data_IF_891700352834
#
_entry.id   IF_891700352834
#
_cell.length_a   1.000
_cell.length_b   1.000
_cell.length_c   1.000
_cell.angle_alpha   90.00
_cell.angle_beta   90.00
_cell.angle_gamma   90.00
#
_symmetry.space_group_name_H-M   'P 1'
#
loop_
_entity.id
_entity.type
_entity.pdbx_description
1 polymer ?
#
# COMPACT_ATOMS: atom_id res chain seq x y z
N UNK A 1 -0.42 3.33 36.05
CA UNK A 1 -1.05 2.53 34.92
C UNK A 1 -0.76 2.85 33.72
N UNK A 2 -0.15 1.34 33.18
CA UNK A 2 0.04 1.90 31.45
C UNK A 2 -1.42 2.19 30.92
N UNK A 3 -0.94 3.60 29.64
CA UNK A 3 -2.02 3.68 29.04
C UNK A 3 -2.29 2.65 27.89
N UNK A 4 -3.55 2.20 27.55
CA UNK A 4 -3.80 1.65 25.99
C UNK A 4 -3.33 2.65 24.66
N UNK A 5 -2.96 1.91 23.72
CA UNK A 5 -2.74 2.84 22.68
C UNK A 5 -3.25 3.71 22.06
N UNK A 6 -4.75 3.45 22.46
CA UNK A 6 -6.23 4.22 22.04
C UNK A 6 -6.06 4.99 22.92
N UNK A 7 -5.92 5.37 24.24
CA UNK A 7 -5.79 6.87 25.30
C UNK A 7 -4.88 7.58 25.28
N UNK A 8 -3.86 6.82 24.35
CA UNK A 8 -2.31 7.94 24.32
C UNK A 8 -2.63 8.51 22.77
N UNK A 9 -3.51 7.79 22.05
CA UNK A 9 -3.89 8.37 20.63
C UNK A 9 -4.72 9.56 21.22
N UNK A 10 -5.70 9.59 22.23
CA UNK A 10 -6.50 10.33 22.41
C UNK A 10 -6.09 11.87 23.15
N UNK A 11 -5.26 11.37 23.87
CA UNK A 11 -4.04 12.42 24.63
C UNK A 11 -3.35 13.28 23.90
N UNK A 12 -3.09 12.72 22.67
CA UNK A 12 -2.12 13.91 21.81
C UNK A 12 -2.86 15.08 21.01
N UNK A 13 -2.42 15.83 20.35
CA UNK A 13 -2.80 17.21 19.68
C UNK A 13 -3.53 16.80 18.11
N UNK A 14 -4.97 16.89 17.41
CA UNK A 14 -5.11 16.57 16.74
C UNK A 14 -4.28 16.61 15.19
N UNK A 15 -3.19 17.44 15.24
CA UNK A 15 -2.02 17.40 14.33
C UNK A 15 -1.31 16.53 14.50
N UNK A 16 -0.42 15.81 15.88
CA UNK A 16 0.16 14.67 16.15
C UNK A 16 -0.51 13.45 15.71
N UNK A 17 -2.01 13.30 16.23
CA UNK A 17 -2.83 12.38 15.65
C UNK A 17 -3.09 12.04 14.31
N UNK A 18 -3.02 13.05 13.38
CA UNK A 18 -2.86 13.08 12.16
C UNK A 18 -1.96 12.34 11.37
N UNK A 19 -0.80 13.18 12.09
CA UNK A 19 0.85 12.54 11.14
C UNK A 19 0.65 10.89 11.82
N UNK A 20 0.67 10.27 12.50
CA UNK A 20 0.52 9.02 13.15
C UNK A 20 0.00 8.27 11.98
N UNK A 21 -1.15 8.80 12.29
CA UNK A 21 -2.26 8.31 11.25
C UNK A 21 -2.10 7.71 9.61
N UNK A 22 -1.30 8.83 9.36
CA UNK A 22 -0.51 9.00 8.07
C UNK A 22 0.61 8.18 8.00
N UNK A 23 1.26 8.14 8.94
CA UNK A 23 2.46 7.11 8.69
C UNK A 23 2.18 5.67 8.84
N UNK A 24 1.10 5.26 9.88
CA UNK A 24 0.28 3.92 9.94
C UNK A 24 0.09 3.30 8.39
N UNK A 25 -0.88 4.10 7.35
CA UNK A 25 -1.43 3.90 6.37
C UNK A 25 -0.26 4.04 5.28
N UNK A 26 0.72 4.79 5.54
CA UNK A 26 1.88 4.56 4.54
C UNK A 26 2.61 2.99 4.74
N UNK A 27 2.63 2.78 5.53
CA UNK A 27 3.35 1.36 6.24
C UNK A 27 2.70 0.42 6.14
N UNK A 28 1.26 0.47 6.08
CA UNK A 28 0.20 -0.82 5.46
C UNK A 28 -0.08 -0.94 3.95
N UNK A 29 0.34 0.30 3.20
CA UNK A 29 0.26 0.36 1.99
C UNK A 29 2.08 -0.40 1.32
N UNK A 30 3.04 -0.35 1.91
CA UNK A 30 4.22 -0.85 1.65
C UNK A 30 4.03 -2.09 2.12
N UNK A 31 3.31 -2.76 3.05
CA UNK A 31 3.11 -4.12 3.92
C UNK A 31 2.23 -4.84 2.84
N UNK A 32 1.49 -3.76 1.97
CA UNK A 32 0.00 -4.49 0.93
C UNK A 32 0.52 -5.39 -0.23
N UNK A 33 1.45 -4.56 -0.76
CA UNK A 33 2.23 -5.02 -1.79
C UNK A 33 3.31 -6.25 -2.05
N UNK A 34 3.70 -6.13 -0.96
CA UNK A 34 4.49 -7.83 -0.72
C UNK A 34 3.59 -8.58 -0.32
N UNK A 35 2.91 -8.36 0.57
CA UNK A 35 1.36 -9.31 0.82
C UNK A 35 0.67 -10.16 -0.29
N UNK A 36 0.10 -8.87 -1.03
CA UNK A 36 0.00 -9.83 -2.49
C UNK A 36 0.53 -10.82 -2.98
N UNK A 37 1.90 -10.15 -3.14
CA UNK A 37 2.69 -11.48 -3.84
C UNK A 37 2.54 -12.45 -3.16
N UNK A 38 3.00 -12.52 -2.00
CA UNK A 38 2.99 -13.63 -1.07
C UNK A 38 1.65 -14.64 -1.16
N UNK A 39 0.65 -13.61 -1.07
CA UNK A 39 -0.60 -14.69 -1.20
C UNK A 39 -0.82 -15.18 -2.62
N UNK A 40 -0.31 -15.21 -3.62
CA UNK A 40 0.18 -15.51 -4.78
C UNK A 40 0.94 -16.70 -4.69
N UNK A 41 2.03 -16.46 -4.03
CA UNK A 41 2.99 -17.38 -3.83
C UNK A 41 4.26 -16.99 -4.70
N UNK A 42 4.14 -16.29 -5.45
CA UNK A 42 5.26 -15.71 -6.33
C UNK A 42 6.44 -14.78 -5.25
N UNK A 43 7.69 -14.83 -5.61
CA UNK A 43 8.88 -14.47 -5.03
C UNK A 43 9.16 -13.12 -5.72
N UNK A 44 10.14 -12.61 -5.00
CA UNK A 44 10.73 -10.91 -5.60
C UNK A 44 11.34 -11.70 -6.62
N UNK A 45 11.95 -12.91 -6.91
CA UNK A 45 12.87 -12.63 -8.26
C UNK A 45 12.08 -13.32 -9.50
N UNK A 46 10.82 -14.36 -9.22
CA UNK A 46 10.50 -14.46 -10.35
C UNK A 46 9.29 -13.51 -10.37
N UNK A 47 8.79 -12.47 -9.90
CA UNK A 47 8.03 -11.20 -10.14
C UNK A 47 9.18 -10.18 -10.96
N UNK A 48 10.29 -10.44 -10.36
CA UNK A 48 11.27 -9.09 -11.32
C UNK A 48 11.58 -9.49 -11.84
N UNK A 49 11.69 -11.25 -13.16
CA UNK A 49 11.83 -11.55 -14.06
C UNK A 49 10.76 -11.15 -14.68
N UNK A 50 9.74 -11.46 -14.26
CA UNK A 50 8.56 -11.09 -15.15
C UNK A 50 8.58 -9.37 -15.58
N UNK A 51 8.62 -9.09 -15.20
CA UNK A 51 8.80 -7.23 -15.10
C UNK A 51 10.12 -6.56 -15.92
N UNK A 52 10.67 -7.65 -16.23
CA UNK A 52 11.78 -7.69 -16.78
C UNK A 52 12.99 -6.63 -16.27
N UNK A 53 12.68 -6.43 -14.44
CA UNK A 53 13.90 -5.93 -13.67
C UNK A 53 14.55 -6.44 -13.14
N UNK A 54 15.97 -5.81 -12.31
CA UNK A 54 16.35 -6.70 -11.43
C UNK A 54 15.56 -6.71 -9.92
N UNK A 55 15.59 -7.67 -9.37
CA UNK A 55 14.97 -7.63 -7.86
C UNK A 55 15.19 -6.99 -6.90
N UNK A 56 16.49 -6.10 -6.53
CA UNK A 56 16.71 -4.73 -5.81
C UNK A 56 15.98 -3.41 -6.40
N UNK A 57 15.51 -3.74 -7.72
CA UNK A 57 14.44 -2.61 -8.42
C UNK A 57 13.10 -3.23 -7.86
N UNK A 58 12.53 -4.06 -7.84
CA UNK A 58 11.33 -4.60 -7.43
C UNK A 58 11.34 -4.12 -5.96
N UNK A 59 12.27 -4.57 -5.13
CA UNK A 59 12.14 -4.54 -3.72
C UNK A 59 11.87 -2.72 -3.26
N UNK A 60 12.68 -1.92 -4.33
CA UNK A 60 12.20 -0.61 -4.44
C UNK A 60 11.16 -0.33 -4.89
N UNK A 61 10.83 -1.01 -5.23
CA UNK A 61 8.98 -0.44 -5.83
C UNK A 61 8.15 -0.84 -4.13
N UNK A 62 8.62 -2.01 -3.83
CA UNK A 62 7.58 -2.84 -2.74
C UNK A 62 7.41 -1.89 -1.55
N UNK A 63 8.85 -0.82 -1.40
CA UNK A 63 9.20 -0.34 -0.49
C UNK A 63 8.78 1.50 -0.44
N UNK A 64 8.13 1.60 -1.42
CA UNK A 64 8.35 3.37 -1.70
C UNK A 64 6.40 3.88 -1.22
N UNK A 65 5.42 3.05 -0.63
CA UNK A 65 4.82 3.55 -0.07
C UNK A 65 3.99 4.40 -1.05
N UNK A 66 3.61 5.57 -0.34
CA UNK A 66 2.62 6.38 -1.22
C UNK A 66 3.11 6.90 -2.51
N UNK A 67 4.63 7.37 -2.40
CA UNK A 67 5.13 7.76 -3.28
C UNK A 67 5.30 7.02 -5.15
N UNK A 68 4.49 5.63 -4.72
CA UNK A 68 4.65 4.81 -5.98
C UNK A 68 3.39 5.20 -7.22
N UNK A 69 3.89 5.59 -8.17
CA UNK A 69 3.23 5.97 -9.92
C UNK A 69 1.87 4.50 -9.42
N UNK A 70 0.53 5.17 -10.02
CA UNK A 70 -0.17 4.50 -10.54
C UNK A 70 0.10 3.66 -11.68
N UNK A 71 0.81 3.79 -12.25
CA UNK A 71 1.36 3.20 -13.77
C UNK A 71 2.59 1.95 -13.41
N UNK A 72 3.47 2.20 -12.33
CA UNK A 72 3.96 1.20 -11.79
C UNK A 72 2.98 0.15 -11.00
N UNK A 73 2.16 0.79 -10.29
CA UNK A 73 1.51 0.08 -9.38
C UNK A 73 0.83 -1.33 -10.08
N UNK A 74 -0.24 -0.36 -11.21
CA UNK A 74 -0.84 -1.46 -12.45
C UNK A 74 0.29 -2.03 -13.06
N UNK A 75 1.73 -2.28 -13.46
CA UNK A 75 2.37 -2.99 -14.25
C UNK A 75 2.70 -4.21 -13.01
N UNK A 76 3.15 -3.72 -11.45
CA UNK A 76 3.27 -4.69 -10.77
C UNK A 76 2.00 -5.47 -10.64
N UNK A 77 0.57 -5.44 -10.12
CA UNK A 77 -0.43 -5.91 -10.29
C UNK A 77 -0.41 -6.76 -11.46
N UNK A 78 -0.65 -6.28 -12.54
CA UNK A 78 -0.81 -6.73 -13.65
C UNK A 78 -0.22 -8.28 -14.29
N UNK A 79 1.19 -7.97 -13.86
CA UNK A 79 2.14 -8.82 -14.07
C UNK A 79 2.09 -9.98 -13.28
N UNK A 80 1.48 -10.31 -12.08
CA UNK A 80 0.40 -11.40 -10.81
C UNK A 80 -0.31 -11.92 -11.34
N UNK A 81 -0.99 -11.02 -12.75
CA UNK A 81 -2.26 -12.03 -13.09
C UNK A 81 -3.47 -11.00 -13.09
N UNK A 82 -3.10 -10.08 -12.16
CA UNK A 82 -4.24 -9.05 -11.28
C UNK A 82 -4.56 -7.72 -11.64
N UNK A 83 -5.81 -7.58 -11.39
CA UNK A 83 -5.93 -5.67 -12.04
C UNK A 83 -6.14 -5.34 -11.01
N UNK A 84 -6.02 -3.65 -11.12
CA UNK A 84 -5.54 -3.08 -10.10
C UNK A 84 -6.79 -1.49 -10.42
N UNK A 85 -7.44 -1.61 -9.50
CA UNK A 85 -8.39 -0.84 -9.79
C UNK A 85 -8.62 0.52 -8.64
N UNK A 86 -9.15 1.54 -8.52
CA UNK A 86 -9.31 2.84 -7.55
C UNK A 86 -10.72 3.41 -7.08
N UNK A 87 -10.67 3.13 -5.80
CA UNK A 87 -12.37 2.88 -5.45
C UNK A 87 -12.10 4.09 -4.52
N UNK A 88 -13.05 5.60 -4.90
CA UNK A 88 -13.11 6.35 -4.20
C UNK A 88 -14.24 6.61 -3.61
N UNK A 89 -14.53 7.30 -2.30
CA UNK A 89 -15.63 7.17 -1.35
C UNK A 89 -15.87 8.56 -0.72
N UNK A 90 -17.20 9.46 -1.45
CA UNK A 90 -17.27 10.15 -1.55
C UNK A 90 -17.96 10.70 0.43
N UNK A 91 -17.95 11.68 0.35
CA UNK A 91 -18.37 12.04 1.94
C UNK A 91 -19.87 12.23 1.86
N UNK A 92 -20.67 11.79 0.93
CA UNK A 92 -22.05 11.36 1.10
C UNK A 92 -22.24 9.76 1.43
N UNK A 93 -20.99 8.78 1.55
CA UNK A 93 -20.81 7.74 1.40
C UNK A 93 -21.08 6.72 0.21
N UNK A 94 -21.34 7.50 -1.12
CA UNK A 94 -20.85 6.58 -2.40
C UNK A 94 -20.21 6.38 -2.63
N UNK A 95 -19.89 4.88 -3.30
CA UNK A 95 -18.23 4.90 -3.95
C UNK A 95 -18.45 4.84 -5.18
N UNK A 96 -17.05 5.63 -5.68
CA UNK A 96 -17.09 5.23 -7.14
C UNK A 96 -16.25 4.68 -7.46
N UNK A 97 -15.98 3.58 -8.63
CA UNK A 97 -14.48 2.75 -8.23
C UNK A 97 -14.71 2.10 -9.84
N UNK A 98 -13.23 2.17 -10.64
CA UNK A 98 -13.13 2.31 -11.65
C UNK A 98 -11.48 2.16 -12.24
N UNK A 99 -11.21 1.49 -13.48
CA UNK A 99 -10.45 0.21 -13.89
C UNK A 99 -9.56 1.44 -14.51
N UNK A 100 -8.31 1.57 -14.33
CA UNK A 100 -6.83 2.40 -14.28
C UNK A 100 -6.05 1.91 -15.28
#
# INVERSE_FOLDING_TARGET
MAKTLRELLASRSAESQARIQQMAEELMLEQHLHMIREELEISQKELAETLGIKQPSLSAIENRGNDLKISTMKKYVEAMGGKLRIDVELPTGKHIGFNV
#
